data_IF_118756252049
#
_entry.id   IF_118756252049
#
_cell.length_a   1.000
_cell.length_b   1.000
_cell.length_c   1.000
_cell.angle_alpha   90.00
_cell.angle_beta   90.00
_cell.angle_gamma   90.00
#
_symmetry.space_group_name_H-M   'P 1'
#
loop_
_entity.id
_entity.type
_entity.pdbx_description
1 polymer ?
#
# COMPACT_ATOMS: atom_id res chain seq x y z
N UNK A 1 31.93 0.37 -46.77
CA UNK A 1 32.00 -0.71 -45.97
C UNK A 1 31.29 -0.43 -44.69
N UNK A 2 30.16 -1.11 -44.66
CA UNK A 2 29.42 -0.44 -42.88
C UNK A 2 30.07 -1.82 -41.90
N UNK A 3 30.63 -1.24 -40.73
CA UNK A 3 30.67 -2.25 -39.53
C UNK A 3 29.32 -2.19 -39.41
N UNK A 4 28.55 -3.98 -39.52
CA UNK A 4 27.41 -4.32 -38.91
C UNK A 4 27.62 -4.29 -37.24
N UNK A 5 26.72 -3.55 -36.99
CA UNK A 5 27.00 -3.44 -35.43
C UNK A 5 25.62 -4.45 -34.89
N UNK A 6 26.27 -5.92 -34.23
CA UNK A 6 25.16 -6.77 -33.55
C UNK A 6 25.09 -6.44 -32.15
N UNK A 7 23.50 -5.67 -32.77
CA UNK A 7 23.05 -5.50 -31.47
C UNK A 7 22.61 -6.80 -30.14
N UNK A 8 23.65 -7.39 -28.97
CA UNK A 8 23.10 -8.05 -28.40
C UNK A 8 21.60 -7.77 -27.41
N UNK A 9 20.69 -8.58 -27.97
CA UNK A 9 19.31 -8.27 -27.01
C UNK A 9 19.38 -8.66 -25.69
N UNK A 10 20.16 -8.05 -25.17
CA UNK A 10 19.52 -7.96 -23.83
C UNK A 10 18.02 -7.51 -23.92
N UNK A 11 17.53 -8.13 -23.54
CA UNK A 11 15.72 -7.69 -23.40
C UNK A 11 16.02 -7.92 -21.69
N UNK A 12 16.05 -6.52 -21.61
CA UNK A 12 15.77 -6.60 -19.93
C UNK A 12 14.39 -6.88 -19.58
N UNK A 13 14.34 -8.07 -18.69
CA UNK A 13 13.12 -8.19 -17.97
C UNK A 13 12.37 -7.34 -17.25
N UNK A 14 12.89 -5.86 -17.10
CA UNK A 14 12.04 -4.69 -16.86
C UNK A 14 10.66 -4.78 -16.62
N UNK A 15 10.22 -4.63 -15.53
CA UNK A 15 8.28 -4.23 -15.40
C UNK A 15 7.84 -5.23 -16.14
N UNK A 16 7.29 -6.26 -15.69
CA UNK A 16 6.10 -7.12 -16.29
C UNK A 16 5.24 -6.54 -15.12
N UNK A 17 5.85 -6.97 -13.61
CA UNK A 17 5.04 -6.01 -12.84
C UNK A 17 4.72 -4.43 -12.67
N UNK A 18 3.65 -3.43 -13.08
CA UNK A 18 3.79 -2.10 -13.96
C UNK A 18 4.10 -1.55 -12.75
N UNK A 19 4.61 -0.67 -12.48
CA UNK A 19 4.99 -0.04 -11.42
C UNK A 19 3.96 1.18 -11.32
N UNK A 20 3.19 0.66 -10.12
CA UNK A 20 2.16 1.00 -10.10
C UNK A 20 2.05 2.96 -9.80
N UNK A 21 1.88 4.02 -10.97
CA UNK A 21 2.35 4.92 -10.32
C UNK A 21 1.06 5.93 -9.57
N UNK A 22 0.17 4.89 -9.80
CA UNK A 22 -1.13 5.42 -8.71
C UNK A 22 -1.52 4.96 -7.50
N UNK A 23 -0.70 4.14 -6.40
CA UNK A 23 -0.58 3.31 -5.79
C UNK A 23 -0.83 4.23 -4.71
N UNK A 24 -1.71 4.78 -3.72
CA UNK A 24 -1.18 5.47 -2.05
C UNK A 24 -2.36 4.91 -1.74
N UNK A 25 -2.22 5.35 0.33
CA UNK A 25 -3.25 5.25 1.07
C UNK A 25 -4.00 6.92 1.39
N UNK A 26 -4.96 6.50 1.43
CA UNK A 26 -6.32 7.75 1.97
C UNK A 26 -6.30 7.59 3.29
N UNK A 27 -6.10 8.76 4.20
CA UNK A 27 -7.32 9.06 5.38
C UNK A 27 -8.18 9.98 4.84
N UNK A 28 -8.72 10.36 6.04
CA UNK A 28 -9.78 11.22 5.73
C UNK A 28 -10.01 12.14 7.35
N UNK A 29 -10.00 13.32 7.39
CA UNK A 29 -10.21 13.97 9.05
C UNK A 29 -11.32 15.04 8.61
N UNK A 30 -12.71 15.04 9.31
CA UNK A 30 -13.35 15.97 9.36
C UNK A 30 -13.25 17.35 10.65
N UNK A 31 -13.82 18.14 10.20
CA UNK A 31 -13.81 19.51 11.00
C UNK A 31 -15.45 19.19 11.43
N UNK A 32 -16.18 19.70 12.66
CA UNK A 32 -17.07 19.85 12.61
C UNK A 32 -17.83 20.74 14.00
N UNK A 33 -19.01 21.14 13.88
CA UNK A 33 -19.47 21.89 14.75
C UNK A 33 -20.42 21.19 15.89
N UNK A 34 -20.39 20.92 17.18
CA UNK A 34 -21.10 20.90 18.28
C UNK A 34 -22.21 21.94 18.54
N UNK A 35 -23.17 21.73 18.90
CA UNK A 35 -23.50 22.65 19.81
C UNK A 35 -24.60 22.05 21.13
N UNK A 36 -24.99 22.79 22.41
CA UNK A 36 -24.93 21.93 23.52
C UNK A 36 -26.73 22.02 23.13
N UNK A 37 -27.19 21.04 23.92
CA UNK A 37 -28.94 20.32 24.28
C UNK A 37 -29.49 21.29 24.73
N UNK A 38 -28.92 22.24 26.07
CA UNK A 38 -29.34 23.06 26.99
C UNK A 38 -29.55 24.57 26.58
N UNK A 39 -28.11 25.11 25.62
CA UNK A 39 -27.34 26.33 25.20
C UNK A 39 -27.45 26.52 23.80
N UNK A 40 -28.46 26.84 23.35
CA UNK A 40 -28.17 27.15 21.61
C UNK A 40 -27.09 27.58 21.65
N UNK A 41 -26.78 28.85 21.90
CA UNK A 41 -25.62 29.54 21.93
C UNK A 41 -24.55 29.19 21.86
N UNK A 42 -24.23 28.07 23.05
CA UNK A 42 -23.10 27.40 22.84
C UNK A 42 -22.68 26.43 22.11
N UNK A 43 -21.18 26.65 20.84
CA UNK A 43 -20.93 25.82 20.18
C UNK A 43 -19.66 25.44 20.32
N UNK A 44 -19.43 24.39 20.19
CA UNK A 44 -17.88 23.91 19.80
C UNK A 44 -17.49 24.00 18.61
N UNK A 45 -16.01 23.99 18.25
CA UNK A 45 -15.83 23.50 16.57
C UNK A 45 -14.55 22.32 17.02
N UNK A 46 -14.23 21.42 16.41
CA UNK A 46 -13.49 20.50 16.45
C UNK A 46 -12.95 20.57 14.75
N UNK A 47 -11.24 20.87 14.84
CA UNK A 47 -10.31 20.60 13.73
C UNK A 47 -10.58 19.43 13.32
N UNK A 48 -10.35 19.68 11.69
CA UNK A 48 -9.75 17.99 11.48
C UNK A 48 -8.58 17.93 11.59
N UNK A 49 -8.09 16.64 12.24
CA UNK A 49 -7.15 15.83 12.61
C UNK A 49 -7.54 14.68 12.73
N UNK A 50 -6.40 13.27 12.22
CA UNK A 50 -6.40 12.11 12.33
C UNK A 50 -6.42 11.48 13.84
N UNK A 51 -6.12 12.32 15.20
CA UNK A 51 -5.99 11.78 15.85
C UNK A 51 -7.47 11.55 16.64
N UNK A 52 -8.17 12.29 16.36
CA UNK A 52 -9.37 12.18 16.74
C UNK A 52 -11.12 12.75 15.99
N UNK A 53 -10.50 12.78 14.79
CA UNK A 53 -11.73 13.33 13.61
C UNK A 53 -11.52 12.40 12.28
N UNK A 54 -10.94 11.02 12.48
CA UNK A 54 -10.58 10.75 11.50
C UNK A 54 -11.50 9.65 11.30
N UNK A 55 -11.97 9.42 9.37
CA UNK A 55 -13.31 8.51 9.30
C UNK A 55 -12.95 7.21 9.19
N UNK A 56 -11.77 6.71 8.59
CA UNK A 56 -10.90 5.34 8.68
C UNK A 56 -10.07 5.26 10.00
N UNK A 57 -10.54 3.99 10.77
CA UNK A 57 -9.36 3.79 11.52
C UNK A 57 -8.27 3.38 11.35
N UNK A 58 -7.91 3.47 9.90
CA UNK A 58 -6.35 3.49 9.10
C UNK A 58 -6.32 3.65 7.80
N UNK A 59 -5.78 3.80 7.32
CA UNK A 59 -5.36 4.29 6.33
C UNK A 59 -6.36 3.38 5.18
N UNK A 60 -6.96 3.94 4.11
CA UNK A 60 -7.74 2.92 2.99
C UNK A 60 -6.30 3.21 1.49
N UNK A 61 -6.47 1.24 1.17
CA UNK A 61 -5.61 1.86 0.11
C UNK A 61 -6.19 1.76 -1.36
N UNK A 62 -5.68 2.38 -1.89
CA UNK A 62 -6.06 2.79 -3.41
C UNK A 62 -5.23 2.64 -3.96
N UNK A 63 -5.69 1.34 -4.94
CA UNK A 63 -4.83 0.64 -6.17
C UNK A 63 -5.11 1.15 -7.70
N UNK A 64 -6.35 1.71 -7.94
CA UNK A 64 -7.09 2.02 -9.07
C UNK A 64 -7.88 3.22 -8.90
N UNK A 65 -8.78 4.08 -9.79
CA UNK A 65 -9.42 5.11 -9.70
C UNK A 65 -10.43 4.39 -9.11
N UNK A 66 -10.92 3.08 -9.52
CA UNK A 66 -12.24 2.41 -9.22
C UNK A 66 -12.19 2.50 -7.59
N UNK A 67 -11.21 2.33 -6.69
CA UNK A 67 -11.08 2.02 -5.56
C UNK A 67 -11.81 3.33 -4.58
N UNK A 68 -11.25 4.25 -5.28
CA UNK A 68 -11.98 6.00 -4.63
C UNK A 68 -13.47 5.70 -4.24
N UNK A 69 -14.22 5.29 -5.37
CA UNK A 69 -15.63 5.03 -5.50
C UNK A 69 -16.29 3.71 -4.33
N UNK A 70 -15.33 2.19 -4.78
CA UNK A 70 -15.74 1.19 -3.80
C UNK A 70 -15.93 1.25 -2.65
N UNK A 71 -14.31 1.83 -2.15
CA UNK A 71 -13.38 1.52 -0.72
C UNK A 71 -13.81 3.15 0.12
N UNK A 72 -13.85 4.27 -0.49
CA UNK A 72 -13.89 5.03 0.06
C UNK A 72 -15.49 6.14 0.29
N UNK A 73 -15.72 6.15 -1.10
CA UNK A 73 -17.18 6.83 -1.11
C UNK A 73 -18.04 5.92 -0.78
N UNK A 74 -18.42 4.86 -0.89
CA UNK A 74 -19.42 3.97 -0.52
C UNK A 74 -18.92 3.66 1.29
N UNK A 75 -18.25 3.50 1.84
CA UNK A 75 -17.64 3.29 3.49
C UNK A 75 -18.32 4.83 4.11
N UNK A 76 -17.77 6.23 3.58
CA UNK A 76 -18.41 7.59 3.82
C UNK A 76 -20.08 7.05 3.63
N UNK A 77 -20.58 6.67 2.71
CA UNK A 77 -21.97 6.80 2.71
C UNK A 77 -22.61 5.82 3.29
N UNK A 78 -21.90 4.91 3.67
CA UNK A 78 -22.67 3.45 4.63
C UNK A 78 -22.33 3.85 6.09
N UNK A 79 -21.67 5.04 6.64
CA UNK A 79 -21.34 5.40 7.76
C UNK A 79 -22.07 6.24 8.41
N UNK A 80 -22.80 6.15 9.58
CA UNK A 80 -23.64 6.91 10.68
C UNK A 80 -22.36 7.67 11.04
N UNK A 81 -22.06 8.49 10.70
CA UNK A 81 -20.56 9.67 10.98
C UNK A 81 -21.27 10.05 12.74
N UNK A 82 -22.71 10.14 13.46
CA UNK A 82 -22.87 10.45 14.42
C UNK A 82 -22.28 9.37 15.36
N UNK A 83 -22.11 8.01 14.71
CA UNK A 83 -21.17 7.24 16.09
C UNK A 83 -19.65 7.53 15.87
N UNK A 84 -19.34 7.85 14.68
CA UNK A 84 -17.47 8.84 14.53
C UNK A 84 -16.92 9.75 15.53
N UNK A 85 -18.04 10.68 15.65
CA UNK A 85 -17.42 11.82 16.23
C UNK A 85 -17.74 11.74 17.86
N UNK A 86 -16.45 12.51 18.03
CA UNK A 86 -16.07 12.64 19.50
C UNK A 86 -16.96 13.84 20.22
N UNK A 87 -17.70 13.25 21.01
CA UNK A 87 -18.88 14.47 21.95
C UNK A 87 -18.40 14.55 23.19
N UNK A 88 -17.97 15.60 23.91
CA UNK A 88 -17.95 15.78 24.87
C UNK A 88 -18.11 15.40 26.17
N UNK A 89 -19.76 15.26 25.82
CA UNK A 89 -20.79 14.97 26.71
C UNK A 89 -22.00 14.44 25.93
N UNK A 90 -23.06 13.69 26.55
CA UNK A 90 -24.26 13.74 26.41
C UNK A 90 -24.94 14.77 25.82
N UNK A 91 -24.49 15.90 26.48
CA UNK A 91 -25.35 17.37 26.72
C UNK A 91 -25.11 17.80 24.73
N UNK A 92 -24.59 17.25 23.86
CA UNK A 92 -24.38 18.18 22.85
C UNK A 92 -24.45 17.35 21.04
N UNK A 93 -25.33 18.07 20.79
CA UNK A 93 -25.32 17.03 19.23
C UNK A 93 -24.71 17.79 18.11
N UNK A 94 -24.62 17.03 17.09
CA UNK A 94 -23.48 17.87 15.65
C UNK A 94 -25.00 18.39 15.29
N UNK A 95 -24.20 19.75 14.81
CA UNK A 95 -24.49 21.24 14.49
C UNK A 95 -24.50 20.90 12.85
N UNK A 96 -23.30 21.05 11.95
CA UNK A 96 -22.78 20.50 11.06
C UNK A 96 -21.01 20.25 10.96
N UNK A 97 -20.98 19.69 9.39
CA UNK A 97 -19.58 19.52 9.46
C UNK A 97 -18.92 20.64 8.21
N UNK A 98 -18.07 21.15 9.07
CA UNK A 98 -17.70 22.45 8.42
C UNK A 98 -16.46 22.13 8.03
N UNK A 99 -15.79 21.16 7.75
CA UNK A 99 -14.64 21.06 6.96
C UNK A 99 -14.25 20.03 7.45
N UNK A 100 -12.93 19.10 6.07
CA UNK A 100 -12.53 17.98 6.37
C UNK A 100 -11.47 18.16 6.06
N UNK A 101 -9.94 16.99 6.15
CA UNK A 101 -8.59 17.32 5.57
C UNK A 101 -8.65 15.90 4.59
N UNK A 102 -8.18 15.88 3.72
CA UNK A 102 -7.76 14.81 2.60
C UNK A 102 -6.06 14.29 3.67
N UNK A 103 -5.45 13.18 3.86
CA UNK A 103 -4.19 12.97 4.51
C UNK A 103 -4.04 11.79 2.97
N UNK A 104 -2.97 12.17 2.34
CA UNK A 104 -2.33 11.34 1.08
C UNK A 104 -1.18 10.15 1.22
N UNK A 105 -1.06 9.39 1.59
CA UNK A 105 0.37 8.50 2.13
C UNK A 105 0.95 7.94 0.73
N UNK A 106 1.61 8.44 -0.17
CA UNK A 106 2.84 7.84 -0.93
C UNK A 106 3.23 6.40 -0.64
N UNK A 107 2.89 5.65 -1.13
CA UNK A 107 3.09 3.80 -1.18
C UNK A 107 4.65 4.03 -2.27
N UNK A 108 5.56 4.79 -1.57
CA UNK A 108 6.86 4.23 -2.36
C UNK A 108 7.86 2.96 -2.23
N UNK A 109 7.14 2.24 -0.95
CA UNK A 109 8.32 1.42 -0.60
C UNK A 109 7.56 0.00 -1.81
N UNK A 110 8.77 -0.53 -2.39
CA UNK A 110 8.70 -1.86 -3.36
C UNK A 110 8.64 -2.70 -2.50
N UNK A 111 7.81 -3.61 -2.49
CA UNK A 111 7.72 -5.16 -1.97
C UNK A 111 9.46 -5.61 -1.96
N UNK A 112 9.61 -5.54 -1.10
CA UNK A 112 11.24 -5.90 -0.28
C UNK A 112 12.43 -4.78 -0.15
N UNK A 113 11.68 -3.43 -0.61
CA UNK A 113 12.29 -2.45 0.05
C UNK A 113 13.07 -2.53 1.44
N UNK A 114 14.35 -2.07 1.17
CA UNK A 114 15.31 -2.00 2.63
C UNK A 114 14.92 -0.93 3.73
N UNK A 115 14.18 -0.01 3.18
CA UNK A 115 13.56 0.77 4.12
C UNK A 115 12.18 0.57 4.87
N UNK A 116 11.70 -0.54 4.98
CA UNK A 116 10.78 -1.26 5.28
C UNK A 116 11.25 -1.18 7.00
N UNK A 117 11.02 -0.96 8.18
CA UNK A 117 11.41 -0.74 9.30
C UNK A 117 10.57 -2.32 9.83
N UNK A 118 11.13 -3.57 9.80
CA UNK A 118 11.31 -4.96 10.23
C UNK A 118 11.68 -4.54 11.80
N UNK A 119 10.92 -5.37 12.70
CA UNK A 119 11.16 -5.71 14.30
C UNK A 119 12.41 -6.43 13.84
N UNK A 120 13.58 -5.86 14.94
CA UNK A 120 14.87 -6.48 15.65
C UNK A 120 14.94 -7.86 15.34
N UNK A 121 13.83 -8.55 15.96
CA UNK A 121 13.66 -10.25 16.02
C UNK A 121 13.37 -10.51 14.99
N UNK A 122 13.05 -9.97 14.09
CA UNK A 122 12.20 -10.83 12.69
C UNK A 122 13.86 -10.53 11.67
N UNK A 123 14.20 -9.14 11.71
CA UNK A 123 15.48 -8.93 11.17
C UNK A 123 16.99 -9.62 11.34
N UNK A 124 16.59 -9.92 12.57
CA UNK A 124 18.49 -10.24 13.19
C UNK A 124 18.00 -12.02 12.96
N UNK A 125 17.04 -12.74 12.85
CA UNK A 125 16.67 -14.20 12.86
C UNK A 125 17.74 -14.90 11.43
N UNK A 126 18.23 -15.55 12.15
CA UNK A 126 19.45 -16.18 10.93
C UNK A 126 18.48 -17.35 10.33
N UNK A 127 17.15 -17.53 10.24
CA UNK A 127 16.45 -18.30 9.61
C UNK A 127 15.01 -17.56 8.58
N UNK A 128 15.39 -16.38 8.76
CA UNK A 128 14.73 -15.31 7.97
C UNK A 128 15.39 -14.63 6.92
N UNK A 129 15.26 -15.17 5.37
CA UNK A 129 15.76 -14.86 4.36
C UNK A 129 15.30 -13.24 3.90
N UNK A 130 16.25 -12.39 4.05
CA UNK A 130 15.98 -11.20 3.30
C UNK A 130 16.44 -11.17 1.42
N UNK A 131 15.81 -10.82 1.09
CA UNK A 131 16.40 -10.74 -1.00
C UNK A 131 16.21 -9.30 -0.71
N UNK A 132 17.80 -8.53 -1.26
CA UNK A 132 17.60 -7.26 -1.14
C UNK A 132 17.29 -6.96 -2.71
N UNK A 133 16.69 -5.83 -2.57
CA UNK A 133 16.44 -5.13 -4.47
C UNK A 133 16.06 -6.00 -5.29
N UNK A 134 14.92 -6.96 -4.82
CA UNK A 134 14.41 -7.76 -5.81
C UNK A 134 13.10 -6.91 -6.98
N UNK A 135 13.13 -5.34 -7.31
CA UNK A 135 12.48 -4.82 -8.28
C UNK A 135 10.90 -5.72 -8.39
N UNK A 136 10.36 -5.45 -7.11
CA UNK A 136 8.90 -6.00 -7.47
C UNK A 136 8.87 -7.48 -7.96
N UNK A 137 9.75 -8.63 -8.06
CA UNK A 137 9.76 -10.01 -8.05
C UNK A 137 10.59 -10.64 -6.40
N UNK A 138 9.69 -10.37 -5.50
CA UNK A 138 10.43 -10.10 -4.26
C UNK A 138 9.81 -12.13 -4.13
N UNK A 139 8.49 -12.37 -4.60
CA UNK A 139 7.84 -13.63 -4.56
C UNK A 139 8.70 -14.91 -5.45
N UNK A 140 9.03 -14.21 -6.32
CA UNK A 140 9.80 -15.29 -7.33
C UNK A 140 11.19 -15.53 -6.62
N UNK A 141 11.48 -14.58 -5.77
CA UNK A 141 13.07 -14.89 -5.33
C UNK A 141 12.47 -15.72 -4.00
N UNK A 142 11.25 -15.86 -3.59
CA UNK A 142 11.10 -16.68 -2.26
C UNK A 142 10.67 -17.92 -2.82
N UNK A 143 10.32 -18.29 -4.11
CA UNK A 143 9.48 -19.60 -4.65
C UNK A 143 11.08 -20.09 -5.25
N UNK A 144 11.45 -19.49 -5.93
CA UNK A 144 13.18 -19.80 -6.46
C UNK A 144 14.15 -20.15 -5.21
N UNK A 145 13.81 -19.74 -4.19
CA UNK A 145 15.03 -20.44 -2.80
C UNK A 145 14.32 -21.32 -2.17
N UNK A 146 12.78 -21.59 -1.90
CA UNK A 146 12.27 -22.36 -1.39
C UNK A 146 12.26 -23.79 -2.22
N UNK A 147 12.63 -23.70 -3.83
CA UNK A 147 11.94 -24.68 -4.68
C UNK A 147 13.55 -25.33 -4.84
N UNK A 148 14.81 -24.32 -4.40
CA UNK A 148 16.01 -25.28 -4.89
C UNK A 148 16.13 -26.11 -3.85
N UNK A 149 16.39 -27.73 -4.36
CA UNK A 149 16.36 -28.63 -3.34
C UNK A 149 18.04 -28.76 -3.14
N UNK A 150 19.01 -27.47 -3.85
CA UNK A 150 20.41 -27.43 -3.88
C UNK A 150 20.95 -27.41 -2.07
N UNK A 151 21.82 -27.86 -1.78
CA UNK A 151 22.17 -27.96 -0.16
C UNK A 151 22.77 -26.93 -0.10
N UNK A 152 23.56 -26.25 -0.98
CA UNK A 152 24.27 -24.69 -0.85
C UNK A 152 23.55 -24.12 -1.79
N UNK A 153 22.41 -22.89 -1.02
CA UNK A 153 21.74 -21.83 -1.57
C UNK A 153 22.22 -20.53 -1.77
N UNK A 154 22.95 -20.25 -3.16
CA UNK A 154 23.77 -19.20 -3.61
C UNK A 154 22.94 -18.03 -3.98
N UNK A 155 22.75 -17.08 -3.14
CA UNK A 155 21.93 -15.71 -3.41
C UNK A 155 22.48 -15.25 -4.51
N UNK A 156 23.81 -15.26 -5.29
CA UNK A 156 24.11 -14.52 -6.58
C UNK A 156 23.77 -15.34 -7.62
N UNK A 157 23.60 -17.13 -7.46
CA UNK A 157 23.14 -17.23 -8.54
C UNK A 157 21.51 -17.87 -8.62
N UNK A 158 20.76 -17.06 -7.46
CA UNK A 158 19.31 -17.62 -6.99
C UNK A 158 18.48 -16.67 -8.58
N UNK A 159 19.17 -15.76 -9.44
CA UNK A 159 18.24 -15.10 -10.68
C UNK A 159 17.73 -16.05 -11.48
N UNK A 160 18.81 -16.82 -12.18
CA UNK A 160 18.09 -17.75 -13.63
C UNK A 160 17.02 -18.57 -12.90
N UNK A 161 16.48 -19.22 -11.28
CA UNK A 161 15.58 -19.98 -10.98
C UNK A 161 14.24 -18.97 -10.73
N UNK A 162 14.85 -17.51 -10.14
CA UNK A 162 13.70 -16.18 -10.42
C UNK A 162 13.10 -16.35 -11.64
N UNK A 163 14.10 -16.16 -12.84
CA UNK A 163 13.63 -16.60 -14.04
C UNK A 163 13.18 -17.20 -14.16
N UNK A 164 12.91 -18.61 -13.86
CA UNK A 164 12.79 -19.70 -14.58
C UNK A 164 10.93 -19.90 -13.80
N UNK A 165 10.68 -19.34 -12.82
CA UNK A 165 9.47 -19.46 -11.61
C UNK A 165 8.55 -18.02 -12.52
N UNK A 166 9.59 -17.28 -12.76
CA UNK A 166 8.30 -16.15 -13.35
C UNK A 166 8.09 -16.58 -14.54
N UNK A 167 8.87 -17.12 -15.46
CA UNK A 167 8.39 -17.79 -16.62
C UNK A 167 6.98 -18.42 -16.50
N UNK A 168 7.20 -20.05 -15.24
CA UNK A 168 6.16 -20.71 -15.21
C UNK A 168 4.89 -19.72 -14.44
N UNK A 169 4.65 -18.93 -14.11
CA UNK A 169 3.81 -18.48 -13.91
C UNK A 169 3.04 -17.38 -14.88
N UNK A 170 4.13 -16.82 -16.25
CA UNK A 170 3.59 -15.92 -17.37
C UNK A 170 2.86 -17.57 -18.38
N UNK A 171 3.78 -18.64 -18.07
CA UNK A 171 2.68 -18.89 -18.82
C UNK A 171 1.39 -20.16 -18.20
N UNK A 172 1.42 -19.97 -17.11
CA UNK A 172 -0.03 -20.21 -16.11
C UNK A 172 -0.97 -19.53 -16.34
N UNK A 173 -0.95 -18.13 -16.70
CA UNK A 173 -1.47 -17.33 -16.85
C UNK A 173 -1.53 -16.60 -18.04
N UNK A 174 -1.41 -17.29 -19.20
CA UNK A 174 -1.69 -17.14 -20.64
C UNK A 174 -0.46 -15.87 -21.07
N UNK A 175 0.04 -15.80 -20.25
CA UNK A 175 1.24 -14.59 -20.54
C UNK A 175 2.32 -14.80 -21.62
N UNK A 176 2.78 -14.22 -22.93
CA UNK A 176 3.78 -14.64 -23.65
C UNK A 176 4.89 -13.52 -23.38
N UNK A 177 5.74 -14.57 -22.71
CA UNK A 177 7.37 -13.40 -22.23
C UNK A 177 8.32 -13.88 -23.64
N UNK A 178 8.74 -13.04 -24.43
CA UNK A 178 9.52 -13.24 -25.16
C UNK A 178 10.94 -12.88 -24.81
#
# INVERSE_FOLDING_TARGET
>A
MRASNRLSSTTSSRTYLPAKKSAFKVNIALGYDLVSLTDDSETRYFHPNLVNTYVFSSPVAIDSRSDIRKKVISEIRSMELANKLNYPSSGYKLKAITGFKIYIYYRNHALGDSEAVIPKIIRDNKHVINFPRTNNKCIFHCIAWHSNKKFKKDFRKIQAQVKEAFKRYCSFKGINTL
#
